data_IF_552947305469
#
_entry.id   IF_552947305469
#
_cell.length_a   1.000
_cell.length_b   1.000
_cell.length_c   1.000
_cell.angle_alpha   90.00
_cell.angle_beta   90.00
_cell.angle_gamma   90.00
#
_symmetry.space_group_name_H-M   'P 1'
#
loop_
_entity.id
_entity.type
_entity.pdbx_description
1 polymer ?
#
# COMPACT_ATOMS: atom_id res chain seq x y z
N UNK A 1 -0.30 13.57 -14.27
CA UNK A 1 1.16 13.75 -14.10
C UNK A 1 0.82 13.46 -12.46
N UNK A 2 1.16 12.55 -11.64
CA UNK A 2 0.89 12.43 -10.32
C UNK A 2 2.13 11.64 -10.06
N UNK A 3 3.25 10.87 -10.70
CA UNK A 3 3.98 9.38 -10.66
C UNK A 3 5.40 10.53 -10.09
N UNK A 4 5.86 11.67 -10.79
CA UNK A 4 6.56 12.37 -9.92
C UNK A 4 7.01 12.96 -8.90
N UNK A 5 5.88 12.98 -7.79
CA UNK A 5 6.30 13.87 -7.00
C UNK A 5 7.27 12.89 -5.83
N UNK A 6 7.95 13.22 -5.45
CA UNK A 6 9.00 12.80 -4.14
C UNK A 6 8.17 12.02 -3.37
N UNK A 7 7.01 12.85 -2.87
CA UNK A 7 6.31 12.14 -1.68
C UNK A 7 5.40 11.00 -2.37
N UNK A 8 5.26 11.18 -3.09
CA UNK A 8 4.11 9.63 -3.12
C UNK A 8 5.71 8.49 -3.86
N UNK A 9 7.19 8.59 -4.19
CA UNK A 9 7.74 7.87 -4.10
C UNK A 9 8.20 7.22 -2.26
N UNK A 10 8.53 8.11 -1.58
CA UNK A 10 9.05 8.23 -0.14
C UNK A 10 7.61 7.35 0.53
N UNK A 11 6.53 7.53 0.38
CA UNK A 11 4.99 6.88 0.76
C UNK A 11 5.16 5.42 0.24
N UNK A 12 4.91 4.82 -1.17
CA UNK A 12 5.14 3.69 -1.66
C UNK A 12 6.48 2.61 -0.55
N UNK A 13 7.70 3.19 -1.05
CA UNK A 13 8.80 3.07 -0.49
C UNK A 13 8.50 2.39 0.79
N UNK A 14 7.83 3.22 1.71
CA UNK A 14 7.63 2.75 3.28
C UNK A 14 6.32 1.45 3.57
N UNK A 15 5.39 1.53 2.28
CA UNK A 15 4.40 0.83 2.41
C UNK A 15 5.14 -0.49 2.05
N UNK A 16 5.53 -0.80 0.84
CA UNK A 16 6.43 -1.97 0.51
C UNK A 16 7.65 -2.07 1.81
N UNK A 17 8.65 -1.21 2.25
CA UNK A 17 9.26 -1.98 3.55
C UNK A 17 8.24 -2.53 4.67
N UNK A 18 7.14 -1.99 5.13
CA UNK A 18 6.62 -2.35 5.72
C UNK A 18 5.46 -3.63 5.98
N UNK A 19 5.02 -3.84 4.44
CA UNK A 19 4.49 -5.27 3.59
C UNK A 19 5.51 -5.41 3.02
N UNK A 20 6.55 -6.40 3.27
CA UNK A 20 7.46 -7.35 2.02
C UNK A 20 6.85 -8.16 0.70
N UNK A 21 5.53 -8.55 1.41
CA UNK A 21 4.86 -9.70 1.14
C UNK A 21 3.32 -8.85 0.50
N UNK A 22 3.10 -7.47 0.29
CA UNK A 22 1.66 -6.31 -0.20
C UNK A 22 1.52 -7.05 -1.56
N UNK A 23 0.42 -7.62 -1.28
CA UNK A 23 -0.55 -7.86 -2.90
C UNK A 23 -1.70 -7.21 -2.92
N UNK A 24 -1.89 -6.29 -4.15
CA UNK A 24 -2.68 -5.68 -4.41
C UNK A 24 -3.69 -6.70 -5.59
N UNK A 25 -4.77 -6.27 -5.36
CA UNK A 25 -6.17 -6.89 -6.35
C UNK A 25 -6.62 -5.77 -7.23
N UNK A 26 -6.95 -5.59 -8.35
CA UNK A 26 -7.87 -4.90 -8.75
C UNK A 26 -9.32 -5.73 -8.73
N UNK A 27 -9.88 -5.01 -8.01
CA UNK A 27 -11.61 -5.60 -7.92
C UNK A 27 -12.57 -5.32 -9.11
N UNK A 28 -12.57 -4.13 -9.36
CA UNK A 28 -12.99 -3.15 -10.72
C UNK A 28 -11.81 -2.25 -10.92
N UNK A 29 -12.33 -2.10 -12.04
CA UNK A 29 -11.51 -0.35 -13.14
C UNK A 29 -12.52 -0.18 -14.21
N UNK A 30 -12.66 1.30 -13.96
CA UNK A 30 -13.88 1.81 -14.84
C UNK A 30 -12.53 3.37 -15.44
N UNK A 31 -12.80 3.26 -16.64
CA UNK A 31 -11.90 4.35 -16.96
C UNK A 31 -13.20 5.37 -18.22
N UNK A 32 -13.01 6.96 -18.24
CA UNK A 32 -13.60 7.53 -18.50
C UNK A 32 -12.75 9.32 -18.77
N UNK A 33 -12.64 9.44 -20.12
CA UNK A 33 -12.25 11.42 -20.54
C UNK A 33 -10.91 11.28 -20.08
N UNK A 34 -9.86 10.29 -20.20
CA UNK A 34 -8.76 9.97 -19.26
C UNK A 34 -8.37 9.75 -18.16
N UNK A 35 -9.37 9.12 -17.73
CA UNK A 35 -8.60 9.25 -15.86
C UNK A 35 -9.84 7.81 -15.62
N UNK A 36 -9.05 7.03 -15.30
CA UNK A 36 -9.26 5.70 -14.46
C UNK A 36 -9.21 5.57 -12.85
N UNK A 37 -10.14 4.96 -12.47
CA UNK A 37 -10.86 4.49 -11.36
C UNK A 37 -10.69 3.21 -10.81
N UNK A 38 -9.68 2.95 -10.11
CA UNK A 38 -9.25 1.50 -9.34
C UNK A 38 -9.97 0.89 -8.29
N UNK A 39 -11.33 0.02 -8.21
CA UNK A 39 -11.12 -0.39 -6.55
C UNK A 39 -10.18 -1.49 -6.66
N UNK A 40 -9.77 -1.26 -5.70
CA UNK A 40 -8.27 -2.04 -4.73
C UNK A 40 -8.48 -2.60 -3.49
N UNK A 41 -8.24 -3.76 -3.28
CA UNK A 41 -7.13 -4.58 -2.26
C UNK A 41 -6.09 -4.41 -1.99
N UNK A 42 -5.93 -4.62 -0.54
CA UNK A 42 -4.22 -4.84 -0.55
C UNK A 42 -4.16 -5.43 1.02
N UNK A 43 -3.09 -6.72 0.57
CA UNK A 43 -2.91 -7.71 1.64
C UNK A 43 -1.55 -7.88 1.87
N UNK A 44 -1.54 -7.59 3.05
CA UNK A 44 0.33 -8.31 3.23
C UNK A 44 0.67 -8.39 4.89
N UNK A 45 1.58 -9.17 5.35
CA UNK A 45 2.11 -8.97 6.60
C UNK A 45 2.83 -7.95 6.94
N UNK A 46 2.07 -7.59 8.11
CA UNK A 46 3.03 -6.44 8.52
C UNK A 46 4.00 -6.84 9.34
N UNK A 47 5.44 -6.68 8.26
CA UNK A 47 6.94 -7.16 9.35
C UNK A 47 7.68 -5.94 9.45
N UNK A 48 7.31 -4.52 8.86
CA UNK A 48 7.99 -3.70 9.30
C UNK A 48 7.69 -2.81 10.13
N UNK A 49 8.01 -1.25 10.04
CA UNK A 49 7.32 -0.25 10.82
C UNK A 49 6.92 0.57 9.90
N UNK A 50 5.28 0.74 9.93
CA UNK A 50 4.42 1.61 9.16
C UNK A 50 3.76 2.80 9.73
N UNK A 51 3.84 3.81 9.52
CA UNK A 51 3.55 5.25 10.29
C UNK A 51 3.76 5.34 11.44
N UNK A 52 5.12 4.97 11.91
CA UNK A 52 5.36 4.90 13.17
C UNK A 52 4.71 3.77 13.95
N UNK A 53 3.96 2.96 13.73
CA UNK A 53 3.83 1.79 14.13
C UNK A 53 4.31 0.35 13.84
N UNK A 54 4.96 -0.29 15.10
CA UNK A 54 5.45 -1.59 14.81
C UNK A 54 4.58 -2.36 14.45
N UNK A 55 4.98 -3.42 13.98
CA UNK A 55 3.78 -5.00 14.19
C UNK A 55 4.09 -5.18 15.62
N UNK A 56 3.32 -5.17 15.95
CA UNK A 56 2.64 -5.90 17.22
C UNK A 56 2.25 -7.34 17.46
N UNK A 57 3.53 -7.95 18.01
CA UNK A 57 3.14 -9.56 18.08
C UNK A 57 2.93 -9.80 19.43
N UNK A 58 2.11 -9.50 20.25
CA UNK A 58 1.20 -10.04 21.59
C UNK A 58 0.65 -10.90 21.08
N UNK A 59 1.22 -12.09 21.52
CA UNK A 59 0.37 -13.65 21.80
C UNK A 59 -0.14 -13.50 23.57
N UNK A 60 -0.99 -13.70 23.94
CA UNK A 60 -1.38 -13.51 24.94
C UNK A 60 -1.40 -14.79 25.53
N UNK A 61 -0.63 -15.34 26.17
CA UNK A 61 -0.53 -16.48 27.13
C UNK A 61 -2.10 -17.35 27.03
#
# INVERSE_FOLDING_TARGET
>A
MLCQDPGVKQTISMMRAAFPDLRIEVEEQVGEAGIVVSCLSGSGTHRGEFMGIRVHTSRLP
#
